data_IF_327855266956
#
_entry.id   IF_327855266956
#
_cell.length_a   1.000
_cell.length_b   1.000
_cell.length_c   1.000
_cell.angle_alpha   90.00
_cell.angle_beta   90.00
_cell.angle_gamma   90.00
#
_symmetry.space_group_name_H-M   'P 1'
#
loop_
_entity.id
_entity.type
_entity.pdbx_description
1 polymer ?
#
# COMPACT_ATOMS: atom_id res chain seq x y z
N UNK A 1 -0.40 19.36 4.16
CA UNK A 1 -0.72 18.84 3.12
C UNK A 1 -2.17 18.07 3.20
N UNK A 2 -2.85 18.07 1.41
CA UNK A 2 -4.32 17.57 1.44
C UNK A 2 -4.50 16.05 1.82
N UNK A 3 -5.26 15.86 2.32
CA UNK A 3 -5.71 14.32 2.58
C UNK A 3 -6.47 13.96 1.32
N UNK A 4 -5.84 12.82 0.45
CA UNK A 4 -6.49 11.94 -0.46
C UNK A 4 -8.09 11.35 -0.02
N UNK A 5 -9.26 11.50 -1.26
CA UNK A 5 -10.57 11.11 -0.82
C UNK A 5 -10.45 9.83 -0.96
N UNK A 6 -10.76 9.19 -0.29
CA UNK A 6 -10.85 7.87 -0.21
C UNK A 6 -12.11 7.37 -1.12
N UNK A 7 -12.83 8.06 -1.47
CA UNK A 7 -13.87 7.77 -2.12
C UNK A 7 -13.72 8.37 -3.88
N UNK A 8 -12.93 9.36 -4.02
CA UNK A 8 -12.38 9.59 -5.54
C UNK A 8 -11.52 8.52 -5.78
N UNK A 9 -10.54 8.44 -4.90
CA UNK A 9 -9.49 7.34 -5.04
C UNK A 9 -10.62 5.73 -5.80
N UNK A 10 -11.84 5.52 -4.76
CA UNK A 10 -12.17 4.24 -5.02
C UNK A 10 -12.69 4.31 -6.28
N UNK A 11 -13.52 5.50 -6.93
CA UNK A 11 -13.59 5.59 -8.19
C UNK A 11 -13.50 5.22 -8.84
N UNK A 12 -11.99 6.46 -8.85
CA UNK A 12 -10.83 6.36 -10.03
C UNK A 12 -10.25 4.80 -10.54
N UNK A 13 -10.17 3.80 -9.38
CA UNK A 13 -9.95 2.53 -9.53
C UNK A 13 -10.49 1.58 -10.09
N UNK A 14 -11.90 1.92 -10.16
CA UNK A 14 -13.22 0.93 -10.55
C UNK A 14 -13.73 0.08 -8.95
N UNK A 15 -13.24 -0.04 -8.20
CA UNK A 15 -13.64 -0.55 -6.69
C UNK A 15 -14.58 -0.23 -6.38
N UNK A 16 -15.71 -1.47 -6.18
CA UNK A 16 -17.08 -1.49 -6.08
C UNK A 16 -17.73 -0.92 -4.66
N UNK A 17 -18.88 0.12 -4.83
CA UNK A 17 -19.18 1.51 -4.04
C UNK A 17 -19.45 0.78 -2.59
N UNK A 18 -19.58 -0.62 -2.58
CA UNK A 18 -19.54 -1.64 -1.06
C UNK A 18 -18.39 -1.41 -0.26
N UNK A 19 -16.74 -1.73 -1.24
CA UNK A 19 -16.15 -2.56 -0.75
C UNK A 19 -15.14 -1.12 0.38
N UNK A 20 -15.67 -2.59 1.44
CA UNK A 20 -14.86 -1.39 3.05
C UNK A 20 -13.23 -0.94 2.53
N UNK A 21 -13.17 -0.07 3.15
CA UNK A 21 -12.04 0.85 3.18
C UNK A 21 -11.66 0.23 4.63
N UNK A 22 -10.23 -0.24 4.50
CA UNK A 22 -9.50 -1.36 5.48
C UNK A 22 -8.48 -0.36 6.41
N UNK A 23 -7.99 0.62 5.60
CA UNK A 23 -7.14 1.86 6.38
C UNK A 23 -5.55 2.03 5.49
N UNK A 24 -5.02 3.12 5.61
CA UNK A 24 -3.88 3.45 4.43
C UNK A 24 -2.65 2.85 5.27
N UNK A 25 -1.56 2.04 4.67
CA UNK A 25 -0.80 1.43 4.36
C UNK A 25 0.70 2.01 4.36
N UNK A 26 1.18 1.85 4.24
CA UNK A 26 2.74 1.75 3.43
C UNK A 26 3.29 0.79 2.95
N UNK A 27 3.47 1.01 1.56
CA UNK A 27 4.09 -0.05 0.71
C UNK A 27 5.43 0.09 0.13
N UNK A 28 6.65 -0.33 0.22
CA UNK A 28 7.32 -0.48 -0.22
C UNK A 28 7.63 -1.03 -1.92
N UNK A 29 7.48 -0.66 -2.77
CA UNK A 29 7.27 -1.15 -3.98
C UNK A 29 8.12 -1.71 -5.01
N UNK A 30 9.73 -1.27 -4.59
CA UNK A 30 10.27 -2.38 -5.20
C UNK A 30 10.52 -3.83 -4.31
N UNK A 31 10.38 -4.29 -3.46
CA UNK A 31 10.24 -5.64 -2.49
C UNK A 31 8.89 -6.02 -2.23
N UNK A 32 7.85 -4.80 -2.80
CA UNK A 32 6.30 -5.18 -3.17
C UNK A 32 5.66 -6.35 -1.66
N UNK A 33 6.45 -5.20 -0.58
CA UNK A 33 6.05 -5.30 1.18
C UNK A 33 5.32 -4.24 1.35
N UNK A 34 4.83 -4.48 2.57
CA UNK A 34 4.40 -3.55 3.66
C UNK A 34 4.41 -3.35 4.93
N UNK A 35 4.76 -2.26 5.43
CA UNK A 35 5.28 -1.97 6.76
C UNK A 35 4.35 -2.47 7.50
N UNK A 36 4.83 -3.77 8.58
CA UNK A 36 4.20 -4.47 9.43
C UNK A 36 4.27 -3.43 10.81
N UNK A 37 5.41 -3.38 11.33
CA UNK A 37 5.60 -2.52 12.33
C UNK A 37 7.08 -1.51 12.46
N UNK A 38 7.17 -1.01 13.37
CA UNK A 38 8.34 -0.29 13.63
C UNK A 38 8.95 -0.86 14.50
N UNK A 39 10.34 -1.01 14.78
CA UNK A 39 11.72 -1.60 15.67
C UNK A 39 12.03 -0.69 16.25
N UNK A 40 12.26 -0.06 17.43
CA UNK A 40 13.00 0.90 17.96
C UNK A 40 14.27 -0.46 18.56
N UNK A 41 15.24 0.82 18.04
CA UNK A 41 15.31 1.79 17.82
C UNK A 41 15.55 2.70 16.45
N UNK A 42 15.89 2.06 15.36
CA UNK A 42 15.98 2.55 14.37
C UNK A 42 15.59 1.14 13.03
N UNK A 43 14.91 0.29 13.34
CA UNK A 43 14.25 -0.91 12.22
C UNK A 43 13.19 -0.58 11.62
N UNK A 44 12.70 -1.28 10.70
CA UNK A 44 11.51 -1.69 10.05
C UNK A 44 11.35 -2.94 10.02
N UNK A 45 10.18 -3.35 10.00
CA UNK A 45 9.43 -4.94 10.46
C UNK A 45 9.03 -4.49 8.52
N UNK A 46 9.13 -5.21 7.61
CA UNK A 46 8.34 -5.60 6.80
C UNK A 46 7.43 -7.05 6.56
N UNK A 47 6.06 -6.72 5.81
CA UNK A 47 5.40 -7.71 5.17
C UNK A 47 5.08 -7.97 4.19
N UNK A 48 5.15 -9.40 3.35
CA UNK A 48 4.26 -9.41 1.82
C UNK A 48 3.04 -9.39 2.43
N UNK A 49 2.15 -9.46 3.10
CA UNK A 49 0.72 -9.23 3.04
C UNK A 49 -0.01 -8.56 3.37
N UNK A 50 -0.82 -7.63 3.09
CA UNK A 50 -1.01 -6.12 3.29
C UNK A 50 -2.22 -6.76 4.68
N UNK A 51 -2.66 -7.53 4.88
CA UNK A 51 -3.79 -7.98 5.81
C UNK A 51 -2.88 -7.77 6.96
N UNK A 52 -1.65 -8.13 7.55
CA UNK A 52 -0.58 -7.87 8.38
C UNK A 52 0.20 -6.98 8.63
N UNK A 53 -0.32 -5.65 7.26
CA UNK A 53 0.67 -4.71 7.49
C UNK A 53 -0.17 -4.02 8.31
N UNK A 54 0.25 -2.89 9.02
CA UNK A 54 0.42 -1.54 9.84
C UNK A 54 -0.97 -0.74 9.40
N UNK A 55 -2.59 -0.61 9.58
CA UNK A 55 -2.72 0.03 9.51
C UNK A 55 -3.38 1.75 9.72
N UNK A 56 -2.98 2.54 9.20
CA UNK A 56 -3.30 4.12 10.08
C UNK A 56 -4.67 4.77 9.66
N UNK A 57 -5.50 4.74 10.36
CA UNK A 57 -6.85 5.27 10.19
C UNK A 57 -6.70 6.71 9.19
N UNK A 58 -5.93 7.48 9.52
CA UNK A 58 -5.60 8.79 8.43
C UNK A 58 -4.34 8.72 7.55
N UNK A 59 -4.80 9.71 6.26
CA UNK A 59 -3.59 9.68 5.48
C UNK A 59 -2.12 10.38 6.28
N UNK A 60 -2.41 11.07 6.98
CA UNK A 60 -1.72 12.01 7.64
C UNK A 60 -1.02 11.50 8.40
N UNK A 61 -1.27 10.60 9.41
CA UNK A 61 -0.55 9.49 10.14
C UNK A 61 0.46 8.60 9.58
N UNK A 62 -0.11 7.97 8.24
CA UNK A 62 0.78 7.03 7.75
C UNK A 62 2.10 7.81 7.10
N UNK A 63 1.63 9.02 6.48
CA UNK A 63 2.78 10.33 5.61
C UNK A 63 3.36 10.62 6.93
N UNK A 64 3.17 10.74 8.11
CA UNK A 64 4.11 11.40 9.47
C UNK A 64 5.44 9.67 9.20
N UNK A 65 4.81 8.56 9.46
CA UNK A 65 5.52 8.05 9.85
C UNK A 65 6.48 7.71 8.72
N UNK A 66 5.95 7.64 7.47
CA UNK A 66 7.30 7.69 6.33
C UNK A 66 7.87 8.37 5.89
N UNK A 67 7.87 10.23 6.69
CA UNK A 67 8.74 10.85 6.57
C UNK A 67 9.81 10.44 8.30
N UNK A 68 8.88 10.51 9.51
CA UNK A 68 9.67 10.15 10.30
C UNK A 68 10.86 9.41 10.57
N UNK A 69 10.45 8.15 9.24
CA UNK A 69 11.95 7.19 9.05
C UNK A 69 12.26 7.18 7.77
N UNK A 70 12.49 8.24 7.38
CA UNK A 70 13.02 8.64 6.27
C UNK A 70 12.46 7.33 4.87
N UNK A 71 11.60 6.62 4.91
CA UNK A 71 11.15 6.01 4.30
C UNK A 71 10.72 6.01 2.86
N UNK A 72 10.72 8.16 2.67
CA UNK A 72 10.01 8.34 1.39
C UNK A 72 10.41 8.06 0.07
N UNK A 73 12.08 7.62 -0.20
CA UNK A 73 12.62 7.45 -1.13
C UNK A 73 12.51 5.94 -1.51
N UNK A 74 11.98 5.10 -0.66
CA UNK A 74 11.58 3.62 -0.93
C UNK A 74 9.96 2.99 -0.75
N UNK A 75 9.18 3.79 -0.15
CA UNK A 75 7.87 3.74 0.37
C UNK A 75 7.10 4.57 0.20
N UNK A 76 5.70 4.25 0.32
CA UNK A 76 4.87 5.62 -0.45
C UNK A 76 3.37 4.50 -0.15
N UNK A 77 2.62 5.83 0.89
CA UNK A 77 1.23 5.95 1.48
C UNK A 77 0.51 5.29 0.14
N UNK A 78 -0.36 4.10 0.92
CA UNK A 78 -1.39 3.11 -0.44
C UNK A 78 -2.74 3.21 0.72
N UNK A 79 -3.94 3.40 -0.02
CA UNK A 79 -5.48 2.94 0.56
C UNK A 79 -5.03 1.76 0.22
N UNK A 80 -6.04 0.93 1.40
CA UNK A 80 -6.43 -0.84 1.06
C UNK A 80 -8.20 -1.05 0.90
N UNK A 81 -8.57 -1.85 0.23
CA UNK A 81 -9.99 -2.08 0.05
C UNK A 81 -10.50 -3.89 0.01
N UNK A 82 -11.06 -3.88 1.17
CA UNK A 82 -11.72 -5.28 0.57
C UNK A 82 -12.79 -5.20 -0.38
N UNK A 83 -12.38 -6.11 -1.33
CA UNK A 83 -13.51 -6.39 -2.52
C UNK A 83 -13.71 -7.80 -2.24
N UNK A 84 -13.87 -8.43 -0.90
CA UNK A 84 -14.65 -9.87 -0.69
C UNK A 84 -13.75 -11.25 -0.72
N UNK A 85 -12.84 -10.99 -2.19
CA UNK A 85 -11.88 -12.37 -1.96
C UNK A 85 -10.28 -11.78 -1.90
N UNK A 86 -10.16 -10.40 -1.88
CA UNK A 86 -8.75 -9.83 -1.81
C UNK A 86 -9.04 -8.71 -1.17
N UNK A 87 -7.43 -8.18 -0.85
CA UNK A 87 -7.58 -6.95 -0.62
C UNK A 87 -6.89 -6.08 -1.71
N UNK A 88 -7.71 -5.02 -2.26
CA UNK A 88 -7.20 -4.13 -3.31
C UNK A 88 -6.12 -2.77 -2.70
N UNK A 89 -4.97 -2.53 -3.20
CA UNK A 89 -4.09 -1.35 -2.68
C UNK A 89 -3.93 -0.73 -4.10
N UNK A 90 -4.06 0.41 -3.66
CA UNK A 90 -4.15 1.36 -4.70
C UNK A 90 -3.36 2.69 -4.07
N UNK A 91 -2.35 2.97 -4.74
CA UNK A 91 -2.03 4.28 -4.91
C UNK A 91 -3.09 5.88 -4.64
N UNK A 92 -2.72 6.59 -4.15
CA UNK A 92 -3.41 8.29 -3.85
C UNK A 92 -3.07 8.92 -5.29
N UNK A 93 -1.90 8.62 -5.81
CA UNK A 93 -1.54 9.74 -6.83
C UNK A 93 -0.95 8.41 -8.02
N UNK A 94 -0.85 9.14 -9.00
CA UNK A 94 0.25 8.91 -10.11
C UNK A 94 1.64 8.62 -9.60
N UNK A 95 2.30 8.20 -9.09
CA UNK A 95 3.50 8.22 -8.83
C UNK A 95 3.84 6.60 -10.06
N UNK A 96 4.16 7.28 -11.22
CA UNK A 96 4.10 6.54 -12.31
C UNK A 96 6.11 5.88 -12.39
N UNK A 97 7.00 6.69 -10.87
CA UNK A 97 8.43 5.93 -10.82
C UNK A 97 8.30 4.72 -9.80
N UNK A 98 6.93 4.30 -9.87
CA UNK A 98 6.84 2.98 -9.14
C UNK A 98 6.67 1.88 -9.71
N UNK A 99 6.09 2.20 -11.35
CA UNK A 99 5.61 1.33 -12.08
C UNK A 99 6.50 0.18 -12.76
N UNK A 100 7.71 -0.03 -12.23
CA UNK A 100 8.45 -0.79 -12.55
C UNK A 100 8.47 -2.40 -12.00
N UNK A 101 9.67 -3.08 -12.58
CA UNK A 101 9.62 -4.52 -11.83
C UNK A 101 9.74 -4.16 -10.92
N UNK A 102 8.90 -5.54 -9.47
CA UNK A 102 9.16 -5.75 -8.51
C UNK A 102 9.79 -6.91 -7.80
N UNK A 103 10.63 -7.29 -7.43
CA UNK A 103 11.28 -8.52 -6.87
C UNK A 103 10.26 -9.58 -6.12
N UNK A 104 9.30 -9.04 -5.96
CA UNK A 104 8.22 -10.78 -5.20
C UNK A 104 7.57 -11.16 -6.15
N UNK A 105 8.44 -12.68 -5.83
CA UNK A 105 7.52 -13.26 -7.02
C UNK A 105 6.18 -14.11 -7.23
N UNK A 106 5.09 -13.28 -6.36
CA UNK A 106 3.36 -13.53 -6.19
C UNK A 106 3.26 -12.38 -6.94
N UNK A 107 3.61 -11.19 -7.30
CA UNK A 107 3.51 -9.81 -7.90
C UNK A 107 2.81 -10.78 -9.19
N UNK A 108 3.41 -11.74 -10.18
CA UNK A 108 3.21 -12.14 -11.63
C UNK A 108 2.53 -13.36 -11.47
N UNK A 109 1.95 -13.67 -10.69
CA UNK A 109 1.47 -15.30 -10.68
C UNK A 109 0.06 -15.16 -11.05
N UNK A 110 -0.33 -14.04 -12.16
CA UNK A 110 -1.49 -14.51 -13.20
C UNK A 110 -0.85 -14.93 -14.52
N UNK A 111 0.58 -14.27 -14.56
CA UNK A 111 1.37 -15.19 -15.95
C UNK A 111 1.74 -16.50 -15.87
N UNK A 112 1.89 -17.16 -14.80
CA UNK A 112 2.46 -18.63 -14.70
C UNK A 112 1.06 -19.46 -15.05
N UNK A 113 -0.35 -19.28 -15.20
CA UNK A 113 -1.43 -20.20 -15.59
C UNK A 113 -1.85 -19.81 -16.83
N UNK A 114 -1.00 -19.05 -17.81
CA UNK A 114 -1.46 -19.78 -19.44
C UNK A 114 -0.40 -20.16 -19.55
N UNK A 115 -0.37 -21.85 -19.61
CA UNK A 115 0.54 -22.97 -20.13
C UNK A 115 -0.58 -24.04 -20.53
#
# INVERSE_FOLDING_TARGET
>A
MKEPNVTEIKQAAGVPVSSPFLGWLIHNPIKDDFLHALREPFGTLWTPTPEKAKSFKHYREAALTLQAHELGDKALVVASFDVGSRIMIIAPSHHQHFLTESDNPFRNLSSLMDD
#
